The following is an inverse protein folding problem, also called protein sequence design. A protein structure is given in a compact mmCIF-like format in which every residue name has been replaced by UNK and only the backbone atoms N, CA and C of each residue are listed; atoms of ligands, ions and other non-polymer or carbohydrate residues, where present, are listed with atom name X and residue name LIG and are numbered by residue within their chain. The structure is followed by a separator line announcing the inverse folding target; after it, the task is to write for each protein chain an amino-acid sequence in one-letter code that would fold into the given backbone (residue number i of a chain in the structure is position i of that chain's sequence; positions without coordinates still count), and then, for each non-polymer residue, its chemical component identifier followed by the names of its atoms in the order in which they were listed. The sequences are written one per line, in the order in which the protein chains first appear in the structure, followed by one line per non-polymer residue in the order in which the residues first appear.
data_IF_303441188735
#
_entry.id   IF_303441188735
#
_cell.length_a   1.000
_cell.length_b   1.000
_cell.length_c   1.000
_cell.angle_alpha   90.00
_cell.angle_beta   90.00
_cell.angle_gamma   90.00
#
_symmetry.space_group_name_H-M   'P 1'
#
loop_
_entity.id
_entity.type
_entity.pdbx_description
1 polymer ?
#
# COMPACT_ATOMS: atom_id res chain seq x y z
N UNK A 1 -11.51 0.37 4.57
CA UNK A 1 -11.78 -1.18 3.42
C UNK A 1 -10.49 -1.06 2.73
N UNK A 2 -9.80 -2.18 2.81
CA UNK A 2 -8.84 -2.64 1.81
C UNK A 2 -8.76 -3.60 0.98
N UNK A 3 -8.28 -3.91 -0.54
CA UNK A 3 -8.81 -4.85 -1.05
C UNK A 3 -7.36 -5.68 -1.98
N UNK A 4 -6.42 -6.33 -1.59
CA UNK A 4 -5.34 -7.03 -2.16
C UNK A 4 -5.32 -8.42 -3.12
N UNK A 5 -3.97 -7.97 -4.30
CA UNK A 5 -4.57 -9.12 -5.08
C UNK A 5 -2.49 -9.79 -5.29
N UNK A 6 -2.78 -11.26 -5.17
CA UNK A 6 -1.14 -11.93 -5.23
C UNK A 6 -1.03 -11.92 -6.67
N UNK A 7 0.03 -11.50 -7.00
CA UNK A 7 0.43 -11.80 -8.53
C UNK A 7 1.69 -12.83 -8.41
N UNK A 8 2.08 -13.54 -9.45
CA UNK A 8 2.76 -14.47 -9.69
C UNK A 8 4.42 -13.78 -9.32
N UNK A 9 4.92 -12.81 -9.37
CA UNK A 9 5.78 -12.42 -8.60
C UNK A 9 6.59 -12.06 -7.31
N UNK A 10 5.44 -12.90 -6.83
CA UNK A 10 5.59 -12.68 -5.10
C UNK A 10 5.67 -11.28 -4.62
N UNK A 11 4.86 -10.67 -5.42
CA UNK A 11 4.16 -9.35 -5.03
C UNK A 11 2.97 -9.33 -4.55
N UNK A 12 2.54 -8.60 -3.60
CA UNK A 12 0.88 -8.40 -3.14
C UNK A 12 0.43 -6.55 -4.28
N UNK A 13 -0.43 -6.68 -4.80
CA UNK A 13 -1.02 -5.04 -5.65
C UNK A 13 -2.33 -5.04 -4.39
N UNK A 14 -2.37 -3.65 -3.82
CA UNK A 14 -2.86 -3.26 -3.09
C UNK A 14 -3.85 -2.29 -4.49
N UNK A 15 -5.32 -2.60 -4.71
CA UNK A 15 -6.37 -2.24 -4.98
C UNK A 15 -6.52 -1.11 -4.94
N UNK A 16 -7.13 -0.97 -3.73
CA UNK A 16 -7.76 0.00 -2.78
C UNK A 16 -8.23 0.28 -1.85
N UNK A 17 -8.02 1.56 -1.57
CA UNK A 17 -7.46 1.38 0.10
C UNK A 17 -8.60 2.67 0.04
N UNK A 18 -9.64 2.36 1.25
CA UNK A 18 -10.17 3.91 1.10
C UNK A 18 -10.67 3.84 3.43
N UNK A 19 -10.92 5.34 3.49
CA UNK A 19 -11.36 5.36 5.23
C UNK A 19 -12.39 6.19 4.54
N UNK A 20 -13.33 6.39 5.77
CA UNK A 20 -15.01 7.03 5.78
C UNK A 20 -14.43 8.42 6.48
N UNK A 21 -15.00 9.32 5.28
CA UNK A 21 -14.60 10.85 6.05
C UNK A 21 -14.42 11.32 7.60
N UNK A 22 -15.41 10.60 7.88
CA UNK A 22 -15.77 10.73 9.63
C UNK A 22 -14.82 9.64 10.51
N UNK A 23 -13.86 8.98 10.01
CA UNK A 23 -12.85 7.94 10.71
C UNK A 23 -11.59 8.63 10.12
N UNK A 24 -11.09 9.62 8.89
CA UNK A 24 -9.66 10.17 9.41
C UNK A 24 -9.01 10.82 10.37
N UNK A 25 -7.62 10.76 10.48
CA UNK A 25 -7.45 11.66 11.13
C UNK A 25 -7.02 10.62 12.54
N UNK A 26 -8.09 9.53 12.75
CA UNK A 26 -7.59 8.58 13.29
C UNK A 26 -6.85 7.68 13.46
N UNK A 27 -5.81 7.40 12.39
CA UNK A 27 -4.78 6.67 12.42
C UNK A 27 -5.61 5.48 11.33
N UNK A 28 -6.71 5.12 10.79
CA UNK A 28 -7.04 4.38 10.55
C UNK A 28 -6.55 3.57 8.79
N UNK A 29 -6.25 4.47 8.13
CA UNK A 29 -5.38 4.38 7.09
C UNK A 29 -3.79 3.82 7.35
N UNK A 30 -3.68 3.81 9.00
CA UNK A 30 -2.54 2.82 9.14
C UNK A 30 -2.72 1.47 9.60
N UNK A 31 -3.60 1.20 10.13
CA UNK A 31 -4.32 0.37 10.70
C UNK A 31 -4.35 -0.56 9.31
N UNK A 32 -5.44 -0.46 8.53
CA UNK A 32 -4.99 -0.75 7.25
C UNK A 32 -3.84 -1.23 6.47
N UNK A 33 -2.78 -0.53 6.42
CA UNK A 33 -1.76 -0.66 5.69
C UNK A 33 -0.86 -1.55 6.53
N UNK A 34 -0.88 -1.77 7.74
CA UNK A 34 -0.38 -2.74 8.88
C UNK A 34 -1.09 -3.99 8.25
N UNK A 35 -2.02 -3.95 8.84
CA UNK A 35 -3.15 -5.06 7.82
C UNK A 35 -2.93 -5.84 6.81
N UNK A 36 -2.81 -5.21 5.87
CA UNK A 36 -2.63 -5.82 4.61
C UNK A 36 -0.53 -6.01 4.18
N UNK A 37 0.17 -5.80 4.93
CA UNK A 37 1.23 -5.99 5.32
C UNK A 37 1.58 -7.17 6.07
N UNK A 38 0.57 -7.71 6.75
CA UNK A 38 0.78 -8.65 7.74
C UNK A 38 0.25 -10.23 6.58
N UNK A 39 -0.88 -9.35 5.83
CA UNK A 39 -1.38 -10.85 5.37
C UNK A 39 -0.69 -11.04 3.95
N UNK A 40 -0.18 -9.72 3.60
CA UNK A 40 1.17 -9.93 2.56
C UNK A 40 2.38 -11.45 2.92
N UNK A 41 2.76 -10.52 4.01
CA UNK A 41 3.76 -11.57 4.47
C UNK A 41 3.39 -12.87 4.54
N UNK A 42 2.12 -13.46 4.86
CA UNK A 42 1.49 -14.56 5.34
C UNK A 42 1.44 -15.35 3.76
N UNK A 43 1.16 -14.38 2.58
CA UNK A 43 0.76 -15.17 1.28
C UNK A 43 2.26 -15.49 0.95
N UNK A 44 3.13 -15.21 1.55
CA UNK A 44 5.07 -15.30 0.92
C UNK A 44 4.98 -14.55 0.26
N UNK A 45 4.81 -13.31 0.49
CA UNK A 45 4.77 -12.03 -1.06
C UNK A 45 6.26 -11.06 -0.62
N UNK A 46 7.29 -11.29 -0.59
CA UNK A 46 8.38 -10.25 -0.67
C UNK A 46 8.05 -8.64 -1.06
N UNK A 47 7.18 -8.65 -1.69
CA UNK A 47 6.91 -6.61 -1.93
C UNK A 47 5.26 -6.73 -2.08
N UNK A 48 4.58 -5.39 -1.58
CA UNK A 48 3.25 -4.81 -1.58
C UNK A 48 3.49 -3.74 -2.62
N UNK A 49 3.09 -3.58 -3.50
CA UNK A 49 3.00 -2.95 -4.39
C UNK A 49 1.31 -1.98 -4.23
N UNK A 50 1.75 -0.63 -4.70
CA UNK A 50 -0.13 0.36 -4.91
C UNK A 50 -0.10 1.30 -6.50
N UNK A 51 -1.51 1.93 -6.40
CA UNK A 51 -1.27 2.77 -7.56
C UNK A 51 -1.84 3.54 -6.99
N UNK A 52 -1.30 4.93 -6.85
CA UNK A 52 -1.86 6.29 -6.11
C UNK A 52 -2.49 7.39 -7.30
N UNK A 53 -3.62 8.50 -7.64
CA UNK A 53 -3.20 9.35 -8.53
C UNK A 53 -1.94 10.43 -7.71
N UNK A 54 -1.44 10.97 -8.79
CA UNK A 54 -0.34 11.63 -8.49
C UNK A 54 -0.96 13.14 -7.82
N UNK A 55 -2.21 13.71 -7.65
CA UNK A 55 -2.62 15.12 -6.83
C UNK A 55 -2.78 14.32 -5.88
N UNK A 56 -3.22 13.25 -4.98
CA UNK A 56 -3.53 12.87 -3.78
C UNK A 56 -2.73 12.52 -2.95
N UNK A 57 -2.02 13.72 -2.60
CA UNK A 57 -0.76 13.96 -1.92
C UNK A 57 -1.31 13.23 -0.39
N UNK A 58 -2.34 13.47 0.46
CA UNK A 58 -2.51 12.72 1.58
C UNK A 58 -2.08 11.41 1.35
N UNK A 59 -2.79 10.42 0.67
CA UNK A 59 -2.56 9.50 0.06
C UNK A 59 -0.76 8.51 -0.07
N UNK A 60 -0.35 9.58 -0.99
CA UNK A 60 1.31 9.37 -0.92
C UNK A 60 1.77 10.03 0.40
N UNK A 61 2.13 10.89 1.21
CA UNK A 61 2.19 10.91 2.17
C UNK A 61 1.71 9.89 3.47
N UNK A 62 0.94 8.76 3.10
CA UNK A 62 0.41 7.75 3.93
C UNK A 62 1.51 7.18 3.56
N UNK A 63 1.72 6.68 2.14
CA UNK A 63 2.59 5.89 1.69
C UNK A 63 3.76 6.00 2.30
N UNK A 64 4.35 7.12 1.84
CA UNK A 64 5.55 7.26 2.02
C UNK A 64 6.10 6.92 3.97
N UNK A 65 5.46 7.30 4.76
CA UNK A 65 5.46 6.71 6.23
C UNK A 65 5.51 5.47 6.73
N UNK A 66 5.21 4.58 5.60
CA UNK A 66 4.85 3.20 6.17
C UNK A 66 6.21 2.66 5.08
N UNK A 67 7.12 3.42 4.53
CA UNK A 67 8.47 2.71 3.75
C UNK A 67 7.76 2.59 2.27
N UNK A 68 6.64 2.83 1.72
CA UNK A 68 6.56 2.90 -0.04
C UNK A 68 7.58 3.44 -0.30
N UNK A 69 8.28 3.64 -1.34
CA UNK A 69 8.73 4.41 -2.53
C UNK A 69 8.23 4.45 -3.54
N UNK A 70 8.07 5.61 -4.44
CA UNK A 70 8.29 5.81 -5.85
C UNK A 70 8.60 4.88 -6.80
N UNK A 71 7.93 4.21 -7.94
CA UNK A 71 8.65 2.89 -8.34
C UNK A 71 8.10 3.31 -10.07
N UNK A 72 7.79 4.31 -10.39
CA UNK A 72 7.31 4.90 -11.63
C UNK A 72 5.93 5.52 -11.61
N UNK A 73 5.79 6.40 -12.91
CA UNK A 73 4.29 6.62 -12.99
C UNK A 73 3.60 6.32 -14.68
N UNK A 74 2.01 6.22 -14.12
CA UNK A 74 1.43 5.69 -15.80
C UNK A 74 0.27 6.74 -15.57
N UNK A 75 0.50 7.61 -16.42
CA UNK A 75 -0.46 8.77 -16.89
C UNK A 75 -0.26 9.35 -15.57
N UNK A 76 -1.86 9.78 -14.74
CA UNK A 76 -2.29 10.33 -13.70
C UNK A 76 -2.20 9.76 -12.62
N UNK A 77 -1.43 8.17 -12.51
CA UNK A 77 -1.10 7.59 -11.47
C UNK A 77 0.32 6.72 -10.91
N UNK A 78 0.81 7.17 -9.66
CA UNK A 78 1.78 7.00 -9.46
C UNK A 78 2.56 5.56 -8.68
N UNK A 79 2.84 5.13 -9.65
CA UNK A 79 3.43 3.63 -8.62
C UNK A 79 4.37 3.54 -7.67
N UNK A 80 3.73 3.20 -6.39
CA UNK A 80 4.67 3.03 -5.27
C UNK A 80 4.95 1.27 -4.61
N UNK A 81 6.18 1.10 -4.31
CA UNK A 81 6.57 0.03 -3.92
C UNK A 81 6.97 -0.47 -2.31
N UNK A 82 6.75 -1.11 -1.66
CA UNK A 82 7.40 -1.34 -0.33
C UNK A 82 7.92 -3.17 -0.30
N UNK A 83 9.01 -3.33 -0.24
CA UNK A 83 10.07 -4.85 0.22
C UNK A 83 9.32 -4.92 1.18
N UNK A 84 9.24 -6.32 1.59
CA UNK A 84 8.62 -6.83 2.63
C UNK A 84 9.54 -7.38 3.30
N UNK A 85 10.49 -7.17 4.19
CA UNK A 85 11.74 -8.01 5.31
C UNK A 85 10.70 -8.95 6.25
N UNK A 86 11.32 -9.97 5.79
CA UNK A 86 11.29 -11.25 6.38
C UNK A 86 12.15 -11.00 8.05
N UNK A 87 11.95 -11.30 8.81
CA UNK A 87 13.10 -11.66 10.14
C UNK A 87 13.67 -12.73 9.32
N UNK A 88 14.86 -12.73 9.94
CA UNK A 88 16.22 -14.09 9.97
C UNK A 88 15.57 -15.18 10.41
#
# INVERSE_FOLDING_TARGET
MASGLRLPDDVVEVRSVWVSPHARGHRVGDRLLEAVEQWARGQGAVAVRLFVLAGNERAIALYRRHGFVAAGESGAELRMRKTLRFPA
#
